data_IF_035241362437
#
_entry.id   IF_035241362437
#
_cell.length_a   1.000
_cell.length_b   1.000
_cell.length_c   1.000
_cell.angle_alpha   90.00
_cell.angle_beta   90.00
_cell.angle_gamma   90.00
#
_symmetry.space_group_name_H-M   'P 1'
#
loop_
_entity.id
_entity.type
_entity.pdbx_description
1 polymer ?
#
# COMPACT_ATOMS: atom_id res chain seq x y z
N UNK A 1 -34.96 -1.28 28.13
CA UNK A 1 -33.70 -1.27 28.34
C UNK A 1 -32.45 -2.35 27.19
N UNK A 2 -32.35 -1.05 25.85
CA UNK A 2 -31.67 -1.53 24.71
C UNK A 2 -30.46 -1.88 26.08
N UNK A 3 -29.61 -3.21 25.57
CA UNK A 3 -28.20 -2.86 26.04
C UNK A 3 -26.98 -2.66 25.05
N UNK A 4 -26.55 -1.56 24.47
CA UNK A 4 -26.04 -0.94 24.17
C UNK A 4 -24.47 -1.70 24.05
N UNK A 5 -24.66 -2.66 22.93
CA UNK A 5 -23.57 -3.32 22.91
C UNK A 5 -21.93 -2.20 22.33
N UNK A 6 -21.49 -2.14 22.95
CA UNK A 6 -20.48 -1.83 22.14
C UNK A 6 -19.67 -2.73 21.43
N UNK A 7 -20.00 -3.04 20.45
CA UNK A 7 -18.36 -3.85 19.93
C UNK A 7 -17.42 -3.21 18.78
N UNK A 8 -16.67 -3.02 19.82
CA UNK A 8 -15.25 -2.51 19.39
C UNK A 8 -14.77 -3.29 18.33
N UNK A 9 -15.33 -2.43 16.65
CA UNK A 9 -15.53 -3.02 15.32
C UNK A 9 -13.49 -2.92 15.08
N UNK A 10 -12.78 -3.66 15.18
CA UNK A 10 -11.57 -3.98 14.23
C UNK A 10 -11.54 -2.75 12.94
N UNK A 11 -11.17 -2.68 12.78
CA UNK A 11 -11.01 -1.82 11.43
C UNK A 11 -10.33 -3.12 10.19
N UNK A 12 -11.14 -2.40 9.25
CA UNK A 12 -11.28 -2.94 8.10
C UNK A 12 -9.92 -2.92 7.44
N UNK A 13 -9.46 -4.10 6.51
CA UNK A 13 -8.28 -3.84 5.87
C UNK A 13 -8.31 -4.76 4.39
N UNK A 14 -7.66 -4.41 3.18
CA UNK A 14 -7.64 -4.88 1.80
C UNK A 14 -6.03 -5.14 1.96
N UNK A 15 -5.89 -6.66 1.58
CA UNK A 15 -4.48 -7.13 1.62
C UNK A 15 -4.16 -7.11 -0.24
N UNK A 16 -2.97 -6.85 -0.79
CA UNK A 16 -2.49 -6.57 -2.31
C UNK A 16 -1.29 -7.41 -1.94
N UNK A 17 -0.99 -8.36 -2.30
CA UNK A 17 0.41 -9.24 -3.03
C UNK A 17 0.86 -9.38 -3.89
N UNK A 18 2.13 -9.50 -4.22
CA UNK A 18 3.00 -10.36 -5.46
C UNK A 18 3.26 -9.01 -6.40
N UNK A 19 3.04 -7.62 -5.65
CA UNK A 19 2.99 -6.41 -6.48
C UNK A 19 4.57 -6.42 -7.18
N UNK A 20 4.92 -6.57 -8.39
CA UNK A 20 6.14 -7.02 -8.91
C UNK A 20 6.62 -6.00 -9.67
N UNK A 21 7.88 -5.46 -9.27
CA UNK A 21 8.80 -4.49 -10.19
C UNK A 21 9.61 -4.18 -10.67
N UNK A 22 10.43 -3.99 -11.45
CA UNK A 22 11.92 -3.90 -11.49
C UNK A 22 12.03 -2.51 -11.30
N UNK A 23 13.32 -2.11 -10.66
CA UNK A 23 14.02 -1.37 -9.83
C UNK A 23 15.33 -0.90 -9.83
N UNK A 24 15.70 0.08 -8.50
CA UNK A 24 17.24 -0.19 -8.82
C UNK A 24 17.82 0.41 -7.33
N UNK A 25 16.72 0.24 -6.35
CA UNK A 25 17.16 0.02 -4.83
C UNK A 25 18.55 -0.80 -4.65
N UNK A 26 19.30 -0.36 -4.30
CA UNK A 26 20.57 -1.14 -2.95
C UNK A 26 21.36 0.00 -2.97
N UNK A 27 22.13 -1.22 -2.10
CA UNK A 27 23.69 -0.75 -1.30
C UNK A 27 25.00 -0.02 -2.39
N UNK A 28 24.90 -1.43 -2.92
CA UNK A 28 25.58 -1.56 -4.05
C UNK A 28 25.93 -1.04 -5.23
N UNK A 29 26.91 -0.45 -5.52
CA UNK A 29 26.80 0.40 -6.88
C UNK A 29 25.96 -0.58 -8.26
N UNK A 30 26.51 -1.99 -8.24
CA UNK A 30 25.71 -2.74 -9.42
C UNK A 30 24.17 -2.94 -9.12
N UNK A 31 23.43 -2.80 -7.89
CA UNK A 31 21.95 -2.53 -7.76
C UNK A 31 21.41 -1.61 -8.61
N UNK A 32 22.49 -0.42 -8.34
CA UNK A 32 21.85 1.05 -8.59
C UNK A 32 21.77 1.16 -10.44
N UNK A 33 22.58 0.18 -10.76
CA UNK A 33 23.15 0.29 -12.54
C UNK A 33 22.08 -0.56 -13.15
N UNK A 34 22.25 -2.02 -12.82
CA UNK A 34 21.97 -3.13 -13.34
C UNK A 34 20.19 -3.41 -12.59
N UNK A 35 20.18 -2.48 -11.45
CA UNK A 35 18.54 -3.31 -10.79
C UNK A 35 18.33 -5.11 -10.59
N UNK A 36 17.38 -5.11 -9.79
CA UNK A 36 17.14 -6.31 -9.76
C UNK A 36 15.13 -6.53 -9.48
N UNK A 37 14.77 -7.29 -9.68
CA UNK A 37 12.99 -7.42 -9.55
C UNK A 37 13.03 -7.22 -8.00
N UNK A 38 11.99 -6.39 -7.72
CA UNK A 38 11.03 -6.56 -6.46
C UNK A 38 10.01 -6.98 -6.42
N UNK A 39 9.70 -7.45 -5.36
CA UNK A 39 8.47 -7.87 -4.67
C UNK A 39 7.86 -6.81 -3.81
N UNK A 40 6.43 -6.55 -3.51
CA UNK A 40 6.06 -6.42 -2.03
C UNK A 40 4.85 -6.49 -1.59
N UNK A 41 4.07 -6.57 -0.84
CA UNK A 41 3.06 -7.01 -0.29
C UNK A 41 2.83 -5.72 0.61
N UNK A 42 1.46 -5.33 0.77
CA UNK A 42 0.12 -4.00 1.04
C UNK A 42 -0.67 -4.09 1.60
N UNK A 43 -0.65 -3.98 2.95
CA UNK A 43 -2.40 -4.27 3.68
C UNK A 43 -2.56 -2.53 3.88
N UNK A 44 -3.37 -2.27 3.39
CA UNK A 44 -4.53 -0.98 3.36
C UNK A 44 -5.32 -1.43 4.95
N UNK A 45 -5.50 -0.15 5.42
CA UNK A 45 -6.67 -0.46 6.37
C UNK A 45 -7.84 1.02 6.24
N UNK A 46 -8.89 0.84 5.70
CA UNK A 46 -9.98 1.66 5.86
C UNK A 46 -11.35 1.17 5.90
N UNK A 47 -12.03 2.08 5.98
CA UNK A 47 -13.42 1.66 6.33
C UNK A 47 -14.09 1.16 5.27
N UNK A 48 -14.41 0.12 5.21
CA UNK A 48 -15.12 -0.95 4.40
C UNK A 48 -16.99 -0.69 4.26
N UNK A 49 -17.30 -0.28 4.82
CA UNK A 49 -19.10 -0.39 4.93
C UNK A 49 -19.50 0.32 3.88
N UNK A 50 -19.13 1.92 3.65
CA UNK A 50 -19.68 2.69 2.68
C UNK A 50 -19.87 1.66 1.61
N UNK A 51 -18.44 1.51 0.78
CA UNK A 51 -18.64 0.50 -0.43
C UNK A 51 -19.52 -1.06 -0.46
N UNK A 52 -19.00 -1.61 1.00
CA UNK A 52 -19.74 -2.65 1.29
C UNK A 52 -21.34 -2.33 1.04
N UNK A 53 -21.75 -1.40 1.34
CA UNK A 53 -23.25 -1.13 1.18
C UNK A 53 -23.65 -0.78 0.00
N UNK A 54 -22.92 0.00 -0.64
CA UNK A 54 -23.02 0.49 -2.26
C UNK A 54 -22.89 -0.12 -3.14
N UNK A 55 -21.80 -1.09 -3.16
CA UNK A 55 -20.79 -1.25 -4.44
C UNK A 55 -20.57 -0.19 -5.94
N UNK A 56 -19.70 0.46 -4.95
CA UNK A 56 -19.75 1.72 -5.82
C UNK A 56 -18.53 1.81 -5.56
N UNK A 57 -17.56 2.01 -6.83
CA UNK A 57 -16.18 2.47 -6.84
C UNK A 57 -16.13 3.40 -6.12
N UNK A 58 -16.63 4.89 -6.51
CA UNK A 58 -16.74 6.39 -5.98
C UNK A 58 -16.28 6.31 -4.38
N UNK A 59 -16.84 5.05 -3.76
CA UNK A 59 -17.07 4.85 -2.29
C UNK A 59 -15.76 4.33 -1.75
N UNK A 60 -14.93 4.33 -2.66
CA UNK A 60 -13.68 3.27 -1.89
C UNK A 60 -12.35 3.56 -2.55
N UNK A 61 -10.74 3.58 -2.53
CA UNK A 61 -10.15 2.96 -3.03
C UNK A 61 -9.89 2.24 -4.56
N UNK A 62 -9.18 2.42 -5.26
CA UNK A 62 -9.35 1.92 -6.70
C UNK A 62 -7.80 1.07 -6.30
N UNK A 63 -7.81 -0.27 -5.87
CA UNK A 63 -6.33 -0.92 -5.50
C UNK A 63 -5.87 -1.21 -6.96
N UNK A 64 -6.18 -0.63 -8.20
CA UNK A 64 -5.09 -0.72 -9.54
C UNK A 64 -4.59 0.60 -9.57
N UNK A 65 -4.75 1.70 -8.87
CA UNK A 65 -4.27 2.43 -8.74
C UNK A 65 -2.87 2.74 -7.69
N UNK A 66 -3.27 2.03 -6.41
CA UNK A 66 -2.05 1.78 -5.77
C UNK A 66 -1.17 0.74 -6.24
N UNK A 67 -1.52 -0.55 -7.22
CA UNK A 67 -0.26 -1.33 -7.98
C UNK A 67 0.05 -0.56 -8.24
N UNK A 68 -0.23 0.64 -9.22
CA UNK A 68 0.66 0.95 -10.51
C UNK A 68 1.70 2.30 -9.50
N UNK A 69 1.00 3.26 -8.10
CA UNK A 69 1.84 3.73 -7.38
C UNK A 69 2.97 2.67 -7.07
N UNK A 70 2.81 1.71 -6.52
CA UNK A 70 4.08 0.82 -6.22
C UNK A 70 4.81 0.60 -6.55
N UNK A 71 4.17 -0.31 -8.01
CA UNK A 71 5.48 -0.17 -9.06
C UNK A 71 5.87 1.00 -9.72
N UNK A 72 5.12 2.18 -9.62
CA UNK A 72 5.62 3.47 -10.17
C UNK A 72 6.90 3.77 -9.01
N UNK A 73 6.80 4.02 -7.70
CA UNK A 73 7.82 4.07 -6.84
C UNK A 73 9.06 3.25 -6.72
N UNK A 74 8.82 2.05 -6.94
CA UNK A 74 10.17 0.59 -7.42
C UNK A 74 10.67 1.06 -8.14
N UNK A 75 10.28 1.42 -9.78
CA UNK A 75 10.49 1.62 -11.16
C UNK A 75 11.66 3.09 -10.80
N UNK A 76 11.29 4.37 -10.38
CA UNK A 76 11.92 5.45 -10.29
C UNK A 76 12.64 5.64 -8.96
N UNK A 77 12.85 4.93 -7.92
CA UNK A 77 13.40 5.01 -6.64
C UNK A 77 14.79 4.66 -7.36
N UNK A 78 16.06 5.31 -6.76
CA UNK A 78 17.71 4.74 -6.85
C UNK A 78 17.81 5.36 -5.18
N UNK A 79 17.11 4.34 -4.03
CA UNK A 79 17.67 4.75 -2.87
C UNK A 79 18.72 3.42 -2.53
N UNK A 80 19.57 3.40 -1.53
CA UNK A 80 20.86 2.86 -1.38
C UNK A 80 19.63 1.48 -0.33
N UNK A 81 18.75 2.00 -0.01
CA UNK A 81 17.99 1.18 1.18
C UNK A 81 16.80 0.42 1.14
N UNK A 82 16.09 -0.75 1.60
CA UNK A 82 14.66 -1.21 1.10
C UNK A 82 13.67 -0.03 2.48
N UNK A 83 14.73 -0.19 3.23
CA UNK A 83 13.85 0.70 4.33
C UNK A 83 13.28 2.43 4.19
N UNK A 84 14.02 2.93 2.85
CA UNK A 84 13.62 4.08 2.45
C UNK A 84 12.71 3.89 0.92
N UNK A 85 12.71 3.03 0.65
CA UNK A 85 11.68 2.39 -0.41
C UNK A 85 10.70 1.60 0.10
N UNK A 86 10.47 1.67 1.06
CA UNK A 86 9.27 0.99 1.77
C UNK A 86 8.30 2.21 2.57
N UNK A 87 9.26 3.06 3.26
CA UNK A 87 8.82 4.63 3.89
C UNK A 87 8.23 4.61 2.21
N UNK A 88 9.01 5.63 1.30
CA UNK A 88 8.56 5.94 0.36
C UNK A 88 7.35 5.38 -0.34
N UNK A 89 6.87 4.40 -0.52
CA UNK A 89 5.64 3.69 -0.77
C UNK A 89 4.60 3.71 0.51
N UNK A 90 5.00 3.92 1.63
CA UNK A 90 4.41 4.10 2.65
C UNK A 90 3.48 5.55 2.96
N UNK A 91 4.47 6.81 2.71
CA UNK A 91 4.18 7.99 2.79
C UNK A 91 3.10 8.03 1.09
N UNK A 92 3.57 7.86 0.11
CA UNK A 92 2.96 7.93 -1.50
C UNK A 92 1.11 7.31 -0.85
N UNK A 93 1.12 6.20 -0.31
CA UNK A 93 0.01 5.28 0.00
C UNK A 93 -0.61 6.17 1.31
N UNK A 94 -0.40 6.36 2.10
CA UNK A 94 -0.70 7.20 2.67
C UNK A 94 -1.96 8.48 2.50
N UNK A 95 -1.01 9.04 1.00
CA UNK A 95 -1.99 10.72 0.90
C UNK A 95 -3.10 10.42 0.49
N UNK A 96 -3.28 8.77 0.21
CA UNK A 96 -5.17 8.36 -0.02
C UNK A 96 -6.13 8.86 1.36
N UNK A 97 -7.33 9.72 0.98
CA UNK A 97 -7.90 10.11 1.86
C UNK A 97 -8.50 9.34 3.03
N UNK A 98 -8.58 7.97 2.54
CA UNK A 98 -9.76 6.69 2.78
C UNK A 98 -8.57 6.11 3.57
N UNK A 99 -7.33 6.07 3.48
CA UNK A 99 -6.28 5.13 4.01
C UNK A 99 -5.81 5.72 5.61
N UNK A 100 -6.21 4.94 6.30
CA UNK A 100 -5.75 5.21 7.79
C UNK A 100 -4.32 4.55 8.35
N UNK A 101 -3.97 3.81 7.97
CA UNK A 101 -2.47 2.57 7.81
C UNK A 101 -2.33 2.07 6.22
N UNK A 102 -1.26 1.79 6.58
CA UNK A 102 -0.07 1.10 5.78
C UNK A 102 1.25 0.61 6.01
N UNK A 103 0.67 -0.73 6.03
CA UNK A 103 1.57 -1.85 6.33
C UNK A 103 2.37 -2.32 4.99
N UNK A 104 3.98 -2.39 4.55
CA UNK A 104 4.56 -2.51 3.75
C UNK A 104 5.18 -3.94 3.93
N UNK A 105 5.83 -5.49 3.39
CA UNK A 105 5.83 -6.42 3.79
C UNK A 105 7.05 -6.93 2.55
#
# INVERSE_FOLDING_TARGET
MRKYHFIFRIMDSIHISGIRSYGYTGYLPEEQVLGQWFEADITLWLDLRPVGSSDAIADTLDYRQTIKTVENVIKTSKFALLERLATEITDTLLQQPLVEKVRVH
#
